data_IF_170594436296
#
_entry.id   IF_170594436296
#
_cell.length_a   1.000
_cell.length_b   1.000
_cell.length_c   1.000
_cell.angle_alpha   90.00
_cell.angle_beta   90.00
_cell.angle_gamma   90.00
#
_symmetry.space_group_name_H-M   'P 1'
#
loop_
_entity.id
_entity.type
_entity.pdbx_description
1 polymer ?
#
# COMPACT_ATOMS: atom_id res chain seq x y z
N UNK A 1 5.31 -0.50 -27.78
CA UNK A 1 6.44 -0.89 -26.83
C UNK A 1 5.22 -1.38 -25.69
N UNK A 2 6.60 -1.74 -24.55
CA UNK A 2 5.85 -1.34 -23.10
C UNK A 2 6.64 -0.79 -22.23
N UNK A 3 6.14 0.19 -21.66
CA UNK A 3 6.50 1.23 -20.56
C UNK A 3 6.06 0.82 -19.59
N UNK A 4 6.87 0.47 -18.20
CA UNK A 4 7.21 0.44 -17.06
C UNK A 4 7.41 1.85 -16.22
N UNK A 5 6.31 2.03 -15.78
CA UNK A 5 6.15 3.69 -14.99
C UNK A 5 6.44 3.39 -13.29
N UNK A 6 6.89 4.29 -12.70
CA UNK A 6 7.37 4.31 -11.29
C UNK A 6 6.90 6.07 -10.72
N UNK A 7 5.74 5.83 -9.93
CA UNK A 7 5.26 7.00 -9.45
C UNK A 7 4.89 6.93 -8.32
N UNK A 8 4.99 8.28 -7.75
CA UNK A 8 4.59 8.97 -6.08
C UNK A 8 3.25 9.12 -6.19
N UNK A 9 2.26 9.15 -5.61
CA UNK A 9 0.78 10.09 -5.43
C UNK A 9 0.67 10.26 -3.61
N UNK A 10 -0.23 11.47 -3.16
CA UNK A 10 -0.54 11.45 -1.99
C UNK A 10 -2.28 11.27 -2.42
N UNK A 11 -2.51 10.15 -1.46
CA UNK A 11 -3.69 9.19 -1.76
C UNK A 11 -5.11 10.30 -1.14
N UNK A 12 -4.99 11.20 -0.60
CA UNK A 12 -5.84 12.07 0.29
C UNK A 12 -7.05 12.20 -0.49
N UNK A 13 -7.15 12.66 -1.64
CA UNK A 13 -7.88 12.97 -2.18
C UNK A 13 -8.63 11.87 -3.49
N UNK A 14 -8.11 10.63 -3.29
CA UNK A 14 -8.87 9.53 -4.40
C UNK A 14 -9.53 8.54 -2.92
N UNK A 15 -10.37 7.77 -3.84
CA UNK A 15 -11.02 6.22 -3.51
C UNK A 15 -9.92 5.36 -3.51
N UNK A 16 -9.05 5.59 -3.86
CA UNK A 16 -7.97 4.50 -4.04
C UNK A 16 -7.29 4.54 -5.40
N UNK A 17 -6.19 3.31 -5.77
CA UNK A 17 -5.38 3.65 -7.23
C UNK A 17 -6.62 3.04 -8.13
N UNK A 18 -7.40 1.77 -8.06
CA UNK A 18 -7.99 1.09 -9.30
C UNK A 18 -9.78 2.32 -9.57
N UNK A 19 -9.74 1.90 -10.76
CA UNK A 19 -11.14 2.76 -11.10
C UNK A 19 -11.81 2.32 -10.54
N UNK A 20 -13.23 2.95 -10.13
CA UNK A 20 -14.38 2.43 -9.77
C UNK A 20 -15.69 3.74 -9.62
N UNK A 21 -16.67 3.28 -9.72
CA UNK A 21 -17.30 4.50 -10.00
C UNK A 21 -18.15 5.67 -8.72
N UNK A 22 -17.35 5.50 -7.64
CA UNK A 22 -17.55 5.88 -6.35
C UNK A 22 -16.73 7.01 -6.26
N UNK A 23 -15.88 8.17 -7.00
CA UNK A 23 -14.88 8.77 -6.88
C UNK A 23 -13.51 8.46 -7.59
N UNK A 24 -12.76 9.88 -7.39
CA UNK A 24 -11.38 10.15 -8.56
C UNK A 24 -10.42 9.07 -7.92
N UNK A 25 -10.04 8.03 -8.87
CA UNK A 25 -8.83 7.44 -8.96
C UNK A 25 -7.74 7.99 -8.95
N UNK A 26 -6.52 7.17 -8.88
CA UNK A 26 -5.01 7.66 -9.70
C UNK A 26 -5.10 6.60 -10.93
N UNK A 27 -5.68 5.85 -11.18
CA UNK A 27 -5.67 4.95 -12.72
C UNK A 27 -6.60 6.00 -13.88
N UNK A 28 -7.58 6.40 -13.05
CA UNK A 28 -8.17 7.01 -14.20
C UNK A 28 -7.93 8.41 -14.61
N UNK A 29 -6.74 9.37 -13.68
CA UNK A 29 -6.14 10.17 -13.89
C UNK A 29 -4.84 9.69 -14.75
N UNK A 30 -4.14 8.81 -14.64
CA UNK A 30 -3.21 8.52 -15.42
C UNK A 30 -3.67 8.06 -16.66
N UNK A 31 -4.76 7.27 -16.84
CA UNK A 31 -5.27 6.61 -18.26
C UNK A 31 -5.82 8.08 -19.04
N UNK A 32 -6.58 8.85 -18.07
CA UNK A 32 -6.92 10.37 -19.03
C UNK A 32 -5.55 11.08 -19.75
N UNK A 33 -4.38 11.33 -18.80
CA UNK A 33 -2.90 11.81 -18.96
C UNK A 33 -2.75 10.60 -20.80
N UNK A 34 -2.86 10.01 -20.49
CA UNK A 34 -2.26 8.81 -21.38
C UNK A 34 -3.05 8.89 -22.76
N UNK A 35 -4.43 9.05 -22.70
CA UNK A 35 -5.58 9.29 -23.69
C UNK A 35 -5.14 10.53 -24.47
N UNK A 36 -4.84 11.91 -23.91
CA UNK A 36 -4.77 13.17 -23.99
C UNK A 36 -3.00 12.99 -25.46
N UNK A 37 -1.97 12.37 -24.65
CA UNK A 37 -0.75 12.04 -24.82
C UNK A 37 -0.58 11.29 -26.17
N UNK A 38 -1.46 10.45 -26.26
CA UNK A 38 -1.56 9.15 -27.50
C UNK A 38 -3.01 9.35 -28.38
N UNK A 39 -3.22 10.02 -28.21
CA UNK A 39 -5.37 9.89 -28.64
C UNK A 39 -5.45 8.80 -29.76
N UNK A 40 -5.41 7.63 -27.91
CA UNK A 40 -6.38 6.55 -27.94
C UNK A 40 -6.39 6.11 -26.49
N UNK A 41 -7.64 5.18 -26.06
CA UNK A 41 -7.94 4.82 -25.16
C UNK A 41 -6.94 3.90 -24.49
N UNK A 42 -5.77 3.84 -23.62
CA UNK A 42 -4.92 2.62 -22.87
C UNK A 42 -5.11 2.73 -21.61
N UNK A 43 -5.19 1.46 -21.48
CA UNK A 43 -5.09 0.44 -20.13
C UNK A 43 -3.96 0.23 -19.62
N UNK A 44 -4.40 0.40 -18.02
CA UNK A 44 -3.12 0.15 -17.65
C UNK A 44 -2.79 -0.64 -16.39
N UNK A 45 -2.13 -1.42 -16.51
CA UNK A 45 -1.80 -2.46 -15.01
C UNK A 45 -0.77 -2.36 -14.09
N UNK A 46 -1.61 -2.02 -12.82
CA UNK A 46 -0.77 -1.86 -11.76
C UNK A 46 -0.15 -2.70 -11.07
N UNK A 47 0.91 -2.65 -10.44
CA UNK A 47 1.39 -3.49 -9.18
C UNK A 47 0.70 -4.62 -8.06
N UNK A 48 0.49 -3.04 -7.76
CA UNK A 48 -0.66 -3.08 -6.30
C UNK A 48 -1.88 -2.19 -6.43
N UNK A 49 -2.84 -2.94 -6.35
CA UNK A 49 -3.88 -1.96 -5.50
C UNK A 49 -4.09 -1.28 -3.93
N UNK A 50 -4.20 0.12 -4.17
CA UNK A 50 -4.26 0.63 -2.65
C UNK A 50 -5.53 1.15 -2.60
N UNK A 51 -5.55 1.22 -0.94
CA UNK A 51 -7.40 1.83 -0.68
C UNK A 51 -7.71 2.98 -0.48
N UNK A 52 -8.72 3.83 -0.38
CA UNK A 52 -8.75 4.91 0.15
C UNK A 52 -7.45 5.51 0.69
N UNK A 53 -7.56 6.64 0.59
CA UNK A 53 -6.76 7.48 0.81
C UNK A 53 -4.98 6.94 1.47
N UNK A 54 -4.56 5.73 0.84
CA UNK A 54 -3.26 5.78 1.10
C UNK A 54 -2.30 5.75 0.28
N UNK A 55 -1.16 6.58 0.33
CA UNK A 55 -0.50 6.93 -0.63
C UNK A 55 0.83 6.23 -0.84
N UNK A 56 1.33 6.49 -1.64
CA UNK A 56 3.10 5.97 -2.39
C UNK A 56 4.03 6.58 -2.65
N UNK A 57 5.00 5.88 -2.78
CA UNK A 57 6.61 6.54 -3.10
C UNK A 57 6.94 5.73 -3.81
N UNK A 58 6.49 4.40 -4.27
CA UNK A 58 7.27 3.37 -5.27
C UNK A 58 6.10 2.90 -6.32
N UNK A 59 4.99 3.20 -6.27
CA UNK A 59 3.87 2.43 -7.11
C UNK A 59 4.31 2.23 -8.63
N UNK A 60 4.47 1.54 -9.44
CA UNK A 60 4.95 0.78 -10.77
C UNK A 60 3.37 0.58 -11.59
N UNK A 61 3.06 0.67 -12.52
CA UNK A 61 2.49 0.02 -13.78
C UNK A 61 3.31 -0.15 -14.84
N UNK A 62 2.87 -0.91 -16.15
CA UNK A 62 3.00 -0.93 -17.30
C UNK A 62 1.35 -0.59 -18.04
N UNK A 63 2.11 -0.45 -18.82
CA UNK A 63 1.23 -0.43 -20.64
C UNK A 63 2.23 -0.52 -21.87
N UNK A 64 1.08 -0.86 -22.62
CA UNK A 64 1.53 -1.22 -23.88
C UNK A 64 0.79 -0.35 -24.60
N UNK A 65 1.75 0.64 -25.86
CA UNK A 65 1.71 1.14 -26.55
C UNK A 65 2.59 1.32 -28.44
N UNK A 66 2.00 0.97 -28.95
CA UNK A 66 2.36 1.21 -30.80
C UNK A 66 3.15 2.30 -30.91
N UNK A 67 2.46 3.60 -30.25
CA UNK A 67 3.43 4.84 -31.22
C UNK A 67 4.56 5.21 -29.76
N UNK A 68 5.67 5.07 -30.53
CA UNK A 68 7.28 4.99 -30.13
C UNK A 68 7.06 6.19 -29.00
N UNK A 69 7.08 6.49 -27.88
CA UNK A 69 8.12 7.90 -26.92
C UNK A 69 8.78 7.61 -26.36
N UNK A 70 9.69 8.66 -26.59
CA UNK A 70 11.12 8.68 -25.81
C UNK A 70 10.82 8.76 -24.17
N UNK A 71 11.07 8.02 -23.59
CA UNK A 71 10.78 7.53 -21.57
C UNK A 71 10.92 8.97 -21.13
N UNK A 72 12.01 9.68 -21.09
CA UNK A 72 11.64 11.08 -20.91
C UNK A 72 10.97 12.01 -21.13
N UNK A 73 10.23 12.44 -22.73
CA UNK A 73 9.24 12.69 -23.06
C UNK A 73 8.28 13.01 -22.72
N UNK A 74 7.98 11.23 -22.24
CA UNK A 74 6.74 10.53 -22.20
C UNK A 74 6.44 10.80 -20.24
N UNK A 75 7.56 11.14 -19.38
CA UNK A 75 7.89 11.33 -18.31
C UNK A 75 7.15 12.86 -18.21
N UNK A 76 7.43 13.95 -18.66
CA UNK A 76 7.59 15.02 -18.76
C UNK A 76 6.11 15.29 -19.20
N UNK A 77 5.70 14.93 -19.90
CA UNK A 77 4.04 14.95 -20.86
C UNK A 77 3.31 14.13 -19.17
N UNK A 78 3.15 13.40 -19.25
CA UNK A 78 2.13 12.89 -18.05
C UNK A 78 2.29 13.65 -16.49
N UNK A 79 3.59 13.85 -16.05
CA UNK A 79 3.71 15.22 -15.03
C UNK A 79 2.74 16.46 -15.68
N UNK A 80 2.91 16.86 -16.54
CA UNK A 80 2.28 18.19 -16.91
C UNK A 80 0.69 17.68 -17.08
N UNK A 81 0.12 16.52 -17.19
CA UNK A 81 -1.18 16.29 -17.50
C UNK A 81 -1.77 15.63 -16.34
N UNK A 82 -1.53 14.84 -15.38
CA UNK A 82 -1.73 14.68 -14.45
C UNK A 82 -1.72 15.38 -13.10
N UNK A 83 -3.32 15.12 -12.04
CA UNK A 83 -2.79 16.27 -11.16
C UNK A 83 -1.21 16.24 -10.42
N UNK A 84 -1.19 17.37 -9.15
CA UNK A 84 -0.04 17.62 -8.15
C UNK A 84 0.08 17.06 -7.36
N UNK A 85 -0.68 16.29 -7.30
CA UNK A 85 -0.66 15.05 -5.84
C UNK A 85 -0.08 13.71 -6.84
N UNK A 86 0.14 13.57 -8.10
CA UNK A 86 0.72 12.26 -9.00
C UNK A 86 2.01 13.16 -9.22
N UNK A 87 2.45 12.36 -9.08
CA UNK A 87 4.52 12.53 -9.73
C UNK A 87 4.94 11.34 -10.12
N UNK A 88 5.31 11.05 -11.50
CA UNK A 88 5.64 10.38 -12.44
C UNK A 88 7.67 10.32 -12.14
N UNK A 89 7.73 9.60 -11.20
CA UNK A 89 9.38 9.04 -11.12
C UNK A 89 10.28 8.93 -12.08
N UNK A 90 9.55 7.45 -12.57
CA UNK A 90 10.81 6.87 -13.73
C UNK A 90 9.72 6.16 -14.66
N UNK A 91 10.53 6.26 -16.00
CA UNK A 91 9.25 5.67 -17.33
C UNK A 91 10.66 4.86 -17.62
N UNK A 92 10.46 4.05 -18.51
CA UNK A 92 11.23 2.99 -18.91
C UNK A 92 10.95 1.90 -20.15
N UNK A 93 11.42 1.40 -20.86
CA UNK A 93 10.92 0.75 -21.64
C UNK A 93 11.51 -0.21 -21.33
N UNK A 94 10.84 -1.60 -21.38
CA UNK A 94 10.73 -2.67 -21.06
C UNK A 94 10.45 -3.96 -22.15
N UNK A 95 11.05 -5.39 -21.28
CA UNK A 95 10.83 -6.48 -22.40
C UNK A 95 9.09 -6.40 -22.40
N UNK A 96 8.36 -7.45 -23.50
CA UNK A 96 7.53 -7.23 -23.71
C UNK A 96 6.53 -8.64 -22.31
N UNK A 97 7.62 -9.65 -22.12
CA UNK A 97 7.05 -10.20 -20.62
C UNK A 97 7.23 -9.67 -19.53
N UNK A 98 8.27 -8.06 -19.25
CA UNK A 98 7.79 -7.49 -18.22
C UNK A 98 5.96 -7.69 -17.97
N UNK A 99 5.46 -7.45 -16.37
CA UNK A 99 4.71 -7.88 -15.73
C UNK A 99 4.30 -7.24 -14.53
N UNK A 100 3.88 -5.96 -14.33
CA UNK A 100 4.00 -5.03 -13.11
C UNK A 100 2.97 -5.55 -11.88
N UNK A 101 2.35 -6.53 -12.37
CA UNK A 101 1.39 -7.50 -11.11
C UNK A 101 2.42 -8.99 -10.66
N UNK A 102 2.98 -9.76 -11.48
CA UNK A 102 2.93 -10.89 -11.88
C UNK A 102 4.36 -11.04 -11.56
N UNK A 103 5.57 -10.22 -11.75
CA UNK A 103 6.52 -10.36 -11.38
C UNK A 103 7.22 -9.65 -10.24
N UNK A 104 5.97 -9.41 -9.39
CA UNK A 104 6.42 -8.45 -8.27
C UNK A 104 7.38 -9.53 -7.32
N UNK A 105 8.44 -9.85 -6.62
CA UNK A 105 9.59 -10.15 -6.11
C UNK A 105 8.86 -9.55 -4.37
N UNK A 106 8.50 -8.72 -4.16
CA UNK A 106 8.15 -8.18 -2.72
C UNK A 106 7.74 -6.69 -2.65
N UNK A 107 7.11 -6.28 -1.97
CA UNK A 107 6.45 -4.77 -1.87
C UNK A 107 6.70 -4.79 -0.14
N UNK A 108 7.12 -3.38 -0.16
CA UNK A 108 7.64 -2.75 1.06
C UNK A 108 6.53 -1.73 1.50
N UNK A 109 5.77 -1.81 2.63
CA UNK A 109 4.99 -0.65 2.91
C UNK A 109 5.28 0.23 4.40
N UNK A 110 5.26 0.92 4.42
CA UNK A 110 5.40 2.13 5.39
C UNK A 110 4.10 2.38 6.04
N UNK A 111 4.00 2.63 7.45
CA UNK A 111 3.15 3.09 7.98
C UNK A 111 3.25 3.80 9.56
N UNK A 112 2.65 5.38 9.35
CA UNK A 112 3.37 6.47 9.72
C UNK A 112 2.33 6.69 10.74
N UNK A 113 2.24 6.65 12.52
CA UNK A 113 1.81 6.96 13.56
C UNK A 113 2.63 8.13 14.10
N UNK A 114 1.86 8.86 14.78
CA UNK A 114 2.14 9.95 15.57
C UNK A 114 1.71 9.75 16.81
N UNK A 115 2.60 9.36 17.87
CA UNK A 115 2.03 9.16 19.21
C UNK A 115 2.39 10.34 19.97
N UNK A 116 2.82 11.54 19.78
CA UNK A 116 3.26 13.16 20.59
C UNK A 116 1.82 13.93 20.31
N UNK A 117 1.56 15.10 20.68
CA UNK A 117 0.26 15.54 20.34
C UNK A 117 -0.08 15.87 19.01
N UNK A 118 -1.05 16.25 18.57
CA UNK A 118 -1.75 16.00 17.36
C UNK A 118 -0.93 17.19 16.56
N UNK A 119 -0.63 16.94 15.36
CA UNK A 119 -0.13 17.34 14.26
C UNK A 119 -1.04 18.03 13.23
N UNK A 120 -0.96 19.51 12.86
CA UNK A 120 -2.03 19.60 11.63
C UNK A 120 -1.07 19.35 10.49
N UNK A 121 -0.05 19.18 10.48
CA UNK A 121 1.05 18.76 8.92
C UNK A 121 1.14 17.50 8.73
N UNK A 122 0.56 16.46 9.89
CA UNK A 122 0.48 15.21 9.68
C UNK A 122 -1.15 14.73 9.26
N UNK A 123 -1.99 15.54 9.64
CA UNK A 123 -3.48 15.34 9.45
C UNK A 123 -3.77 14.66 7.89
N UNK A 124 -4.20 13.52 7.93
CA UNK A 124 -4.03 12.74 6.61
C UNK A 124 -2.57 12.05 6.25
N UNK A 125 -1.94 12.35 6.60
CA UNK A 125 -0.25 11.53 6.21
C UNK A 125 0.22 10.91 7.64
N UNK A 126 -0.62 10.86 8.59
CA UNK A 126 -0.24 10.04 9.17
C UNK A 126 -1.03 9.49 10.60
N UNK A 127 -1.42 8.49 11.22
CA UNK A 127 -2.31 8.00 12.18
C UNK A 127 -1.99 9.14 13.57
N UNK A 128 -3.10 9.88 14.15
CA UNK A 128 -2.83 10.37 15.31
C UNK A 128 -3.53 9.56 16.23
N UNK A 129 -2.32 9.16 16.97
CA UNK A 129 -2.75 8.32 18.22
C UNK A 129 -2.57 8.63 19.25
N UNK A 130 -3.64 9.04 20.10
CA UNK A 130 -4.07 9.68 21.26
C UNK A 130 -3.27 8.91 22.71
N UNK A 131 -3.09 7.61 22.17
CA UNK A 131 -2.94 6.20 23.73
C UNK A 131 -1.70 5.90 23.92
N UNK A 132 -1.39 6.10 24.90
CA UNK A 132 0.14 5.56 25.49
C UNK A 132 0.50 4.08 25.12
N UNK A 133 1.19 4.09 24.14
CA UNK A 133 1.66 2.89 23.28
C UNK A 133 2.88 2.12 24.11
N UNK A 134 2.36 0.89 24.55
CA UNK A 134 4.06 -0.27 24.77
C UNK A 134 4.67 -0.56 24.01
N UNK A 135 5.71 0.32 23.29
CA UNK A 135 6.69 0.26 21.68
C UNK A 135 7.04 -1.58 21.86
N UNK A 136 7.56 -1.72 23.50
CA UNK A 136 8.54 -2.91 22.92
C UNK A 136 7.98 -3.75 22.78
N UNK A 137 6.30 -4.28 23.92
CA UNK A 137 5.23 -4.77 23.56
C UNK A 137 4.91 -5.55 22.20
N UNK A 138 4.76 -3.69 21.34
CA UNK A 138 4.24 -4.10 20.19
C UNK A 138 5.61 -4.32 18.98
N UNK A 139 6.70 -4.38 19.23
CA UNK A 139 8.21 -5.37 19.09
C UNK A 139 7.84 -6.52 18.80
N UNK A 140 7.56 -7.38 20.27
CA UNK A 140 7.21 -8.31 20.44
C UNK A 140 5.94 -8.93 19.49
N UNK A 141 5.25 -8.79 19.37
CA UNK A 141 4.15 -8.84 18.57
C UNK A 141 4.26 -8.76 16.97
N UNK A 142 5.17 -7.73 16.96
CA UNK A 142 5.28 -7.38 15.38
C UNK A 142 6.14 -8.98 14.62
N UNK A 143 7.15 -9.81 15.62
CA UNK A 143 7.71 -10.45 15.31
C UNK A 143 6.87 -11.60 15.00
N UNK A 144 5.77 -12.02 15.88
CA UNK A 144 5.26 -13.31 15.02
C UNK A 144 4.39 -13.03 13.93
N UNK A 145 4.16 -11.85 13.03
CA UNK A 145 4.00 -12.00 11.63
C UNK A 145 5.03 -12.38 10.65
N UNK A 146 5.97 -12.59 11.11
CA UNK A 146 7.42 -13.14 9.99
C UNK A 146 6.88 -14.26 9.69
N UNK A 147 7.49 -14.86 8.89
CA UNK A 147 7.47 -15.92 8.01
C UNK A 147 5.81 -15.89 7.32
N UNK A 148 5.79 -17.34 6.65
CA UNK A 148 4.65 -17.88 6.40
C UNK A 148 3.58 -17.87 6.42
N UNK A 149 2.05 -17.47 6.71
CA UNK A 149 0.90 -17.81 7.46
C UNK A 149 -0.14 -17.58 6.67
N UNK A 150 -1.57 -18.08 6.96
CA UNK A 150 -2.70 -17.75 6.47
C UNK A 150 -2.99 -16.27 7.41
N UNK A 151 -3.07 -15.57 6.59
CA UNK A 151 -3.55 -13.90 6.92
C UNK A 151 -4.74 -13.53 6.98
N UNK A 152 -6.02 -14.77 6.69
CA UNK A 152 -7.47 -14.71 7.11
C UNK A 152 -7.69 -13.98 7.61
N UNK A 153 -7.62 -14.16 9.01
CA UNK A 153 -7.76 -12.96 10.32
C UNK A 153 -7.21 -11.89 10.18
N UNK A 154 -6.68 -10.90 8.90
CA UNK A 154 -5.87 -9.82 8.79
C UNK A 154 -6.24 -8.99 7.17
N UNK A 155 -7.52 -9.46 6.82
CA UNK A 155 -8.29 -8.75 5.88
C UNK A 155 -9.50 -9.09 5.28
N UNK A 156 -9.84 -8.06 5.02
CA UNK A 156 -11.83 -7.76 4.58
C UNK A 156 -12.20 -8.58 3.19
N UNK A 157 -11.18 -9.12 2.73
CA UNK A 157 -11.63 -10.11 1.54
C UNK A 157 -13.30 -10.71 1.98
N UNK A 158 -14.28 -10.81 1.35
CA UNK A 158 -15.17 -12.14 1.58
C UNK A 158 -14.71 -13.63 1.74
N UNK A 159 -15.53 -14.21 2.29
CA UNK A 159 -15.65 -15.08 3.13
C UNK A 159 -15.96 -16.23 1.76
N UNK A 160 -16.24 -15.92 0.50
CA UNK A 160 -16.92 -16.88 -0.44
C UNK A 160 -15.46 -16.88 -1.57
N UNK A 161 -14.53 -15.39 -1.27
CA UNK A 161 -13.37 -16.01 -2.42
C UNK A 161 -12.52 -16.82 -1.60
N UNK A 162 -12.74 -17.70 -1.96
CA UNK A 162 -11.94 -18.97 -1.94
C UNK A 162 -9.97 -19.28 -2.34
N UNK A 163 -9.54 -18.03 -2.72
CA UNK A 163 -8.34 -17.96 -2.96
C UNK A 163 -7.18 -17.92 -1.91
N UNK A 164 -6.10 -18.04 -1.81
CA UNK A 164 -5.40 -18.55 -0.79
C UNK A 164 -4.78 -17.34 -0.54
N UNK A 165 -5.13 -17.17 0.92
CA UNK A 165 -5.13 -15.86 1.71
C UNK A 165 -3.51 -15.92 2.42
N UNK A 166 -2.54 -16.92 2.06
CA UNK A 166 -1.02 -17.30 2.71
C UNK A 166 -0.32 -16.34 2.27
N UNK A 167 0.46 -15.62 2.86
CA UNK A 167 1.62 -14.99 2.46
C UNK A 167 2.79 -15.54 3.37
N UNK A 168 3.93 -14.58 2.63
CA UNK A 168 5.35 -14.53 3.59
C UNK A 168 5.81 -13.11 3.78
N UNK A 169 5.84 -12.44 4.98
CA UNK A 169 5.92 -11.54 5.80
C UNK A 169 7.79 -11.61 6.06
N UNK A 170 8.88 -11.03 5.25
CA UNK A 170 10.03 -11.35 5.33
C UNK A 170 10.45 -10.31 6.17
N UNK A 171 9.74 -8.93 6.43
CA UNK A 171 10.07 -7.82 7.35
C UNK A 171 8.78 -6.88 8.05
N UNK A 172 9.24 -7.22 9.15
CA UNK A 172 8.14 -6.77 10.13
C UNK A 172 9.13 -5.74 10.81
N UNK A 173 9.28 -3.96 11.19
CA UNK A 173 10.22 -3.40 11.99
C UNK A 173 9.37 -2.03 12.79
N UNK A 174 9.42 -1.77 13.83
CA UNK A 174 8.61 -0.14 14.55
C UNK A 174 10.35 0.44 14.84
N UNK A 175 10.35 1.41 13.85
CA UNK A 175 10.67 2.51 14.94
C UNK A 175 10.54 3.63 15.14
N UNK A 176 11.14 4.88 15.69
CA UNK A 176 10.70 5.82 16.50
C UNK A 176 11.77 6.68 16.12
N UNK A 177 11.32 7.85 15.65
CA UNK A 177 11.95 9.35 15.40
C UNK A 177 11.10 10.45 16.31
N UNK A 178 11.61 10.77 17.76
CA UNK A 178 10.33 11.88 18.22
C UNK A 178 9.41 11.07 18.48
N UNK A 179 8.24 11.47 18.24
CA UNK A 179 6.74 11.41 18.30
C UNK A 179 6.23 10.49 17.17
N UNK A 180 7.37 10.37 16.35
CA UNK A 180 6.64 9.91 15.22
C UNK A 180 6.89 8.57 14.98
N UNK A 181 6.27 6.93 14.62
CA UNK A 181 6.63 5.62 14.54
C UNK A 181 6.49 5.45 12.86
N UNK A 182 7.61 4.89 12.87
CA UNK A 182 7.50 4.25 11.36
C UNK A 182 7.26 2.92 11.61
N UNK A 183 6.25 2.05 10.81
CA UNK A 183 6.07 0.71 11.04
C UNK A 183 6.43 0.17 9.65
N UNK A 184 7.63 -0.25 9.57
CA UNK A 184 7.99 -0.99 8.13
C UNK A 184 7.42 -2.53 7.72
N UNK A 185 6.78 -2.40 7.05
CA UNK A 185 6.63 -4.48 6.55
C UNK A 185 6.69 -4.57 5.21
N UNK A 186 7.17 -5.76 4.74
CA UNK A 186 7.78 -6.16 3.47
C UNK A 186 7.53 -7.99 3.53
N UNK A 187 6.52 -8.13 2.11
CA UNK A 187 6.21 -9.36 1.89
C UNK A 187 6.32 -9.37 0.31
N UNK A 188 6.16 -10.82 -0.06
CA UNK A 188 6.01 -11.25 -1.37
C UNK A 188 4.28 -11.04 -1.88
N UNK A 189 3.50 -10.34 -0.99
CA UNK A 189 1.98 -10.21 -1.67
C UNK A 189 1.46 -9.58 -0.45
N UNK A 190 0.25 -8.75 -0.59
CA UNK A 190 -0.88 -8.28 0.47
C UNK A 190 -2.13 -8.60 0.49
N UNK A 191 -2.70 -9.23 1.48
CA UNK A 191 -4.52 -9.15 1.08
C UNK A 191 -5.27 -7.73 1.42
N UNK A 192 -6.39 -7.50 1.19
CA UNK A 192 -7.08 -6.33 1.56
C UNK A 192 -6.96 -5.45 3.03
N UNK A 193 -6.81 -4.64 3.31
CA UNK A 193 -6.66 -4.06 4.38
C UNK A 193 -5.53 -4.66 5.21
N UNK A 194 -4.67 -5.57 4.97
CA UNK A 194 -3.86 -6.17 5.69
C UNK A 194 -3.02 -5.75 6.37
N UNK A 195 -1.91 -4.90 6.35
CA UNK A 195 -1.01 -4.15 6.75
C UNK A 195 -2.10 -3.09 8.01
N UNK A 196 -3.10 -2.56 7.18
CA UNK A 196 -3.68 -1.94 8.24
C UNK A 196 -4.44 -2.50 9.69
N UNK A 197 -4.54 -3.77 9.26
CA UNK A 197 -5.16 -4.94 10.43
C UNK A 197 -4.22 -5.36 10.89
N UNK A 198 -2.84 -5.61 10.27
CA UNK A 198 -1.96 -5.54 11.30
C UNK A 198 -1.50 -4.79 12.27
N UNK A 199 -1.37 -3.46 11.78
CA UNK A 199 -0.89 -2.08 12.69
C UNK A 199 -1.76 -1.85 13.55
N UNK A 200 -2.90 -2.08 13.14
CA UNK A 200 -4.39 -1.80 14.32
C UNK A 200 -4.40 -2.84 15.31
N UNK A 201 -3.91 -4.31 15.04
CA UNK A 201 -3.81 -5.09 16.14
C UNK A 201 -3.12 -4.75 16.78
N UNK A 202 -1.79 -4.53 16.25
CA UNK A 202 -0.53 -4.27 17.24
C UNK A 202 -0.58 -2.24 18.03
N UNK A 203 -1.64 -1.66 17.23
CA UNK A 203 -2.14 -0.48 18.37
C UNK A 203 -2.67 -0.95 19.73
N UNK A 204 -3.68 -1.74 19.29
CA UNK A 204 -4.82 -2.89 20.66
C UNK A 204 -3.76 -3.84 21.28
N UNK A 205 -2.64 -4.42 21.09
CA UNK A 205 -1.68 -5.21 22.08
C UNK A 205 -0.73 -3.72 22.64
N UNK A 206 -0.59 -2.84 22.05
CA UNK A 206 0.88 -1.84 22.57
C UNK A 206 -0.67 -0.81 23.58
N UNK A 207 -1.71 -0.62 23.73
CA UNK A 207 -2.83 -0.49 24.80
C UNK A 207 -2.89 -1.61 25.63
N UNK A 208 -2.65 -2.59 25.79
CA UNK A 208 -3.36 -3.40 26.89
C UNK A 208 -4.44 -4.19 26.18
N UNK A 209 -4.69 -3.84 25.14
CA UNK A 209 -6.66 -4.43 24.30
C UNK A 209 -6.34 -5.49 24.02
N UNK A 210 -5.49 -5.91 23.40
CA UNK A 210 -5.29 -7.74 23.36
C UNK A 210 -3.83 -7.93 23.69
N UNK A 211 -3.28 -9.84 23.45
CA UNK A 211 -2.18 -10.13 24.06
C UNK A 211 -1.00 -10.34 22.82
N UNK A 212 -0.25 -11.07 23.07
CA UNK A 212 0.49 -11.94 22.19
C UNK A 212 0.20 -12.77 21.79
N UNK A 213 -0.88 -13.64 22.36
CA UNK A 213 -1.77 -15.10 22.19
C UNK A 213 -2.76 -14.59 21.68
N UNK A 214 -3.47 -13.46 21.88
CA UNK A 214 -4.33 -13.32 21.17
C UNK A 214 -3.63 -12.65 19.82
N UNK A 215 -2.62 -12.44 19.23
CA UNK A 215 -2.30 -12.53 17.71
C UNK A 215 -1.62 -13.97 17.12
N UNK A 216 -1.09 -14.40 18.23
CA UNK A 216 -0.41 -16.20 17.98
C UNK A 216 -2.29 -17.24 17.43
N UNK A 217 -3.04 -16.79 18.06
CA UNK A 217 -4.34 -17.66 18.21
C UNK A 217 -4.85 -16.94 16.43
N UNK A 218 -5.08 -15.99 16.13
CA UNK A 218 -5.63 -15.16 14.85
C UNK A 218 -4.57 -15.34 13.71
N UNK A 219 -3.33 -16.01 13.82
CA UNK A 219 -2.72 -17.03 12.84
C UNK A 219 -2.78 -18.47 12.92
N UNK A 220 -2.63 -18.63 14.33
CA UNK A 220 -2.89 -20.72 13.67
C UNK A 220 -4.25 -21.01 13.96
N UNK A 221 -5.27 -20.18 14.23
CA UNK A 221 -6.95 -20.45 14.18
C UNK A 221 -7.52 -19.51 13.25
N UNK A 222 -7.23 -19.11 11.62
CA UNK A 222 -7.41 -17.69 10.92
C UNK A 222 -8.78 -17.82 10.67
N UNK A 223 -9.55 -16.67 11.48
CA UNK A 223 -11.04 -16.44 11.88
C UNK A 223 -11.20 -15.10 10.79
N UNK A 224 -12.22 -15.32 9.77
CA UNK A 224 -12.80 -13.83 9.24
C UNK A 224 -13.87 -13.13 9.85
N UNK A 225 -14.33 -13.64 10.89
CA UNK A 225 -14.90 -13.25 11.78
C UNK A 225 -14.23 -12.27 13.17
N UNK A 226 -12.82 -12.66 13.19
CA UNK A 226 -11.98 -11.87 14.30
C UNK A 226 -12.85 -10.28 14.46
N UNK A 227 -12.84 -9.61 15.51
CA UNK A 227 -12.99 -8.08 15.76
C UNK A 227 -11.66 -7.70 15.58
N UNK A 228 -11.76 -6.55 13.97
CA UNK A 228 -10.27 -6.41 13.55
C UNK A 228 -10.44 -4.57 13.92
N UNK A 229 -9.64 -4.16 14.47
CA UNK A 229 -9.28 -2.81 14.61
C UNK A 229 -8.30 -2.06 12.91
N UNK A 230 -9.39 -2.13 11.99
CA UNK A 230 -9.11 -1.24 10.75
C UNK A 230 -8.31 -0.05 10.85
N UNK A 231 -7.43 0.42 10.80
CA UNK A 231 -7.16 2.18 10.81
C UNK A 231 -7.10 2.19 9.31
N UNK A 232 -7.20 4.08 9.45
CA UNK A 232 -6.95 4.39 8.30
C UNK A 232 -6.55 4.60 7.28
N UNK A 233 -6.09 4.56 6.29
CA UNK A 233 -5.31 4.61 4.83
C UNK A 233 -4.30 5.27 5.08
N UNK A 234 -4.88 7.02 5.69
CA UNK A 234 -3.72 7.97 5.38
C UNK A 234 -2.68 7.98 5.93
N UNK A 235 -2.17 6.79 7.12
CA UNK A 235 -1.04 6.80 7.56
C UNK A 235 -0.20 5.58 6.63
N UNK A 236 -0.08 5.18 5.70
CA UNK A 236 0.29 3.86 4.64
C UNK A 236 0.63 4.33 3.39
N UNK A 237 1.75 4.22 3.59
CA UNK A 237 2.24 4.48 2.26
C UNK A 237 2.85 2.93 1.53
N UNK A 238 2.54 2.85 0.17
CA UNK A 238 3.36 1.58 -0.69
C UNK A 238 4.74 2.80 -1.10
N UNK A 239 5.76 1.85 -0.31
CA UNK A 239 7.18 2.73 -0.02
C UNK A 239 7.93 1.97 -1.17
N UNK A 240 7.73 0.46 -1.71
CA UNK A 240 8.84 0.23 -3.03
C UNK A 240 8.31 -1.51 -3.23
N UNK A 241 8.78 -1.20 -4.72
CA UNK A 241 8.55 -2.71 -5.24
C UNK A 241 9.28 -2.97 -5.72
N UNK A 242 10.04 -4.19 -5.44
CA UNK A 242 10.90 -4.94 -6.20
C UNK A 242 10.69 -6.46 -7.13
N UNK A 243 10.79 -6.08 -8.02
CA UNK A 243 11.12 -7.12 -9.33
C UNK A 243 12.23 -8.05 -9.31
#
# INVERSE_FOLDING_TARGET
MRYKVTLAYNGNNYVGFQSQPNGPTIQDNIEKALKEIFHEDIRIIMASRTDAKVHAYGQVFHFDNDKEMDPYRLKGALNSLTNKDIHVIKVEVVSKNFHARFNVKNKTYNYLINIGEYDVFLDGFAYQCHYKLDLDLMKEGAKLYLGTHDFSSFNTTPYEDKADQTRTITEFKITRKKDLLTITVTGDGFLKNMVRIMVGTLIDLGRGKKSLTDIENMLAVPNKKAVRYNITGSGLYLYKIRY
#
